data_IF_617762326848
#
_entry.id   IF_617762326848
#
_cell.length_a   1.000
_cell.length_b   1.000
_cell.length_c   1.000
_cell.angle_alpha   90.00
_cell.angle_beta   90.00
_cell.angle_gamma   90.00
#
_symmetry.space_group_name_H-M   'P 1'
#
loop_
_entity.id
_entity.type
_entity.pdbx_description
1 polymer ?
#
# COMPACT_ATOMS: atom_id res chain seq x y z
N UNK A 1 -20.00 -5.96 -5.07
CA UNK A 1 -19.63 -5.61 -4.19
C UNK A 1 -18.14 -5.10 -4.26
N UNK A 2 -17.94 -3.90 -4.99
CA UNK A 2 -16.53 -3.38 -5.18
C UNK A 2 -16.26 -1.89 -3.93
N UNK A 3 -16.97 -1.08 -3.86
CA UNK A 3 -17.06 -0.08 -3.00
C UNK A 3 -16.57 -0.58 -1.64
N UNK A 4 -17.34 -1.37 -0.77
CA UNK A 4 -17.01 -1.44 0.68
C UNK A 4 -15.58 -2.00 0.80
N UNK A 5 -15.00 -2.87 -0.15
CA UNK A 5 -13.40 -2.83 0.11
C UNK A 5 -12.52 -2.05 -0.15
N UNK A 6 -12.98 -0.81 -1.28
CA UNK A 6 -12.13 0.58 -1.62
C UNK A 6 -12.37 1.35 0.15
N UNK A 7 -13.54 1.62 0.46
CA UNK A 7 -13.63 2.04 1.41
C UNK A 7 -13.14 1.54 3.23
N UNK A 8 -12.86 0.57 2.71
CA UNK A 8 -12.07 0.09 3.87
C UNK A 8 -10.87 0.40 3.81
N UNK A 9 -10.25 0.05 2.82
CA UNK A 9 -8.70 0.67 2.49
C UNK A 9 -8.10 2.06 3.10
N UNK A 10 -7.39 1.70 3.97
CA UNK A 10 -7.20 2.81 5.12
C UNK A 10 -5.83 3.46 4.07
N UNK A 11 -5.19 2.92 3.21
CA UNK A 11 -3.91 3.09 2.40
C UNK A 11 -4.14 2.77 0.99
N UNK A 12 -4.25 3.79 0.04
CA UNK A 12 -5.07 3.19 -1.41
C UNK A 12 -3.68 2.58 -2.35
N UNK A 13 -4.64 2.24 -2.98
CA UNK A 13 -3.89 1.05 -4.06
C UNK A 13 -2.62 1.95 -5.22
N UNK A 14 -2.18 3.11 -5.53
CA UNK A 14 -1.86 3.36 -5.92
C UNK A 14 -0.67 3.86 -4.90
N UNK A 15 -0.27 4.02 -3.46
CA UNK A 15 0.34 4.22 -2.45
C UNK A 15 1.08 2.93 -2.42
N UNK A 16 0.32 1.74 -2.13
CA UNK A 16 0.73 0.55 -2.43
C UNK A 16 1.65 0.03 -3.26
N UNK A 17 1.21 0.27 -4.90
CA UNK A 17 1.99 -0.09 -5.70
C UNK A 17 2.99 0.42 -5.93
N UNK A 18 3.13 1.59 -5.95
CA UNK A 18 4.03 2.58 -5.77
C UNK A 18 5.84 1.71 -4.78
N UNK A 19 4.78 1.29 -4.08
CA UNK A 19 5.96 0.31 -2.80
C UNK A 19 6.49 -0.11 -3.07
N UNK A 20 6.08 -1.49 -4.02
CA UNK A 20 6.79 -2.79 -3.97
C UNK A 20 6.64 -3.54 -2.94
N UNK A 21 6.01 -3.33 -2.05
CA UNK A 21 6.06 -3.55 -0.43
C UNK A 21 4.23 -4.19 -0.33
N UNK A 22 4.34 -5.40 0.20
CA UNK A 22 2.58 -6.07 0.62
C UNK A 22 2.12 -5.51 1.56
N UNK A 23 0.58 -5.80 1.27
CA UNK A 23 0.19 -4.91 2.09
C UNK A 23 -0.03 -5.30 3.31
N UNK A 24 0.44 -6.54 3.82
CA UNK A 24 0.20 -7.11 5.13
C UNK A 24 1.74 -6.29 5.87
N UNK A 25 2.96 -6.16 5.03
CA UNK A 25 3.88 -5.54 5.86
C UNK A 25 3.65 -3.76 5.59
N UNK A 26 3.13 -3.01 4.85
CA UNK A 26 2.94 -2.00 5.02
C UNK A 26 1.42 -1.41 6.16
N UNK A 27 0.56 -2.63 6.37
CA UNK A 27 -0.41 -2.41 7.59
C UNK A 27 -0.08 -2.92 8.83
N UNK A 28 1.28 -3.62 8.95
CA UNK A 28 2.05 -3.99 10.01
C UNK A 28 2.72 -2.80 10.41
N UNK A 29 3.30 -1.92 9.35
CA UNK A 29 4.23 -1.15 9.86
C UNK A 29 3.52 0.53 10.75
N UNK A 30 2.90 0.52 10.45
CA UNK A 30 1.73 1.80 10.94
C UNK A 30 0.78 1.09 12.03
N UNK A 31 0.50 0.33 11.96
CA UNK A 31 -0.44 -0.28 13.24
C UNK A 31 -0.24 -0.43 14.51
N UNK A 32 -0.50 0.74 15.40
CA UNK A 32 -0.28 0.68 16.86
C UNK A 32 -1.68 -0.08 17.62
N UNK A 33 -1.09 -1.00 17.90
CA UNK A 33 -2.31 -2.13 18.47
C UNK A 33 -1.71 -2.07 20.55
N UNK A 34 -2.89 -1.20 21.12
CA UNK A 34 -2.58 -1.08 22.71
C UNK A 34 -2.48 -2.71 23.07
N UNK A 35 -3.76 -3.17 22.65
CA UNK A 35 -3.75 -4.76 23.58
C UNK A 35 -4.26 -5.43 22.77
N UNK A 36 -4.32 -7.21 22.98
CA UNK A 36 -5.32 -7.61 21.69
C UNK A 36 -5.27 -9.07 22.88
N UNK A 37 -6.15 -9.58 22.19
CA UNK A 37 -6.24 -11.10 23.19
C UNK A 37 -5.62 -12.38 22.52
N UNK A 38 -5.39 -12.85 23.70
CA UNK A 38 -4.01 -14.47 23.48
C UNK A 38 -4.85 -14.73 22.18
N UNK A 39 -3.68 -15.59 21.20
CA UNK A 39 -3.94 -15.90 20.17
C UNK A 39 -3.64 -17.59 20.38
N UNK A 40 -4.64 -18.60 19.67
CA UNK A 40 -4.61 -19.96 20.20
C UNK A 40 -5.76 -20.22 20.91
N UNK A 41 -6.55 -20.04 22.17
CA UNK A 41 -7.37 -19.89 22.60
C UNK A 41 -8.92 -19.86 22.54
N UNK A 42 -9.79 -20.98 22.02
CA UNK A 42 -11.51 -20.69 21.24
C UNK A 42 -12.17 -20.09 22.30
N UNK A 43 -11.77 -19.94 24.12
CA UNK A 43 -12.24 -19.14 25.06
C UNK A 43 -12.50 -17.44 24.59
N UNK A 44 -11.31 -16.83 23.89
CA UNK A 44 -11.42 -15.48 23.87
C UNK A 44 -11.51 -15.28 22.72
N UNK A 45 -12.29 -14.29 21.86
CA UNK A 45 -12.68 -13.59 21.30
C UNK A 45 -11.03 -12.85 20.45
N UNK A 46 -11.38 -13.06 19.28
CA UNK A 46 -10.37 -11.96 18.27
C UNK A 46 -10.58 -10.34 18.76
N UNK A 47 -10.48 -10.18 20.02
CA UNK A 47 -10.78 -8.97 19.88
C UNK A 47 -9.28 -7.90 20.10
N UNK A 48 -9.10 -6.64 20.39
CA UNK A 48 -8.07 -5.96 19.66
C UNK A 48 -8.32 -4.31 20.25
N UNK A 49 -7.47 -4.12 21.22
CA UNK A 49 -8.01 -2.55 21.08
C UNK A 49 -6.84 -1.55 20.60
N UNK A 50 -6.96 -1.21 19.57
CA UNK A 50 -5.94 -0.96 18.01
C UNK A 50 -6.29 0.72 17.91
N UNK A 51 -5.40 1.59 17.52
CA UNK A 51 -5.52 3.12 17.34
C UNK A 51 -6.59 2.89 15.63
N UNK A 52 -7.52 3.20 15.78
CA UNK A 52 -8.43 3.25 14.41
C UNK A 52 -8.30 4.26 13.36
N UNK A 53 -8.10 5.83 14.32
CA UNK A 53 -8.04 7.13 13.65
C UNK A 53 -6.03 7.50 13.46
N UNK A 54 -5.91 7.30 11.91
CA UNK A 54 -4.64 7.68 11.45
C UNK A 54 -4.72 9.00 10.53
N UNK A 55 -3.56 9.93 11.17
CA UNK A 55 -3.17 11.15 10.36
C UNK A 55 -2.73 11.09 8.95
N UNK A 56 -2.77 10.72 7.90
CA UNK A 56 -2.25 9.94 6.79
C UNK A 56 -1.58 11.60 6.17
N UNK A 57 -0.75 11.51 5.84
CA UNK A 57 0.51 13.20 5.05
C UNK A 57 0.72 13.12 3.84
N UNK A 58 1.76 13.96 3.74
CA UNK A 58 2.81 13.86 2.40
C UNK A 58 3.98 12.32 3.01
N UNK A 59 3.83 12.13 4.53
CA UNK A 59 4.74 11.05 4.97
C UNK A 59 4.43 9.28 4.57
N UNK A 60 4.58 8.48 3.60
CA UNK A 60 4.30 7.05 3.63
C UNK A 60 4.04 6.62 5.39
N UNK A 61 3.50 5.65 5.39
CA UNK A 61 2.89 4.78 6.28
C UNK A 61 3.46 4.24 6.70
N UNK A 62 4.92 3.50 6.51
CA UNK A 62 6.25 2.98 6.50
C UNK A 62 7.10 3.85 6.94
N UNK A 63 7.30 4.89 7.03
CA UNK A 63 8.15 6.13 7.96
C UNK A 63 8.10 6.34 8.70
N UNK A 64 9.20 6.53 9.68
CA UNK A 64 9.69 7.23 10.74
C UNK A 64 8.86 8.23 10.91
N UNK A 65 9.22 9.43 10.10
CA UNK A 65 7.91 10.60 9.82
C UNK A 65 6.39 10.55 10.22
N UNK A 66 6.24 9.49 9.55
CA UNK A 66 4.75 9.21 9.60
C UNK A 66 4.65 8.74 11.05
N UNK A 67 5.21 7.77 11.45
CA UNK A 67 5.14 7.47 13.07
C UNK A 67 5.16 8.17 13.94
N UNK A 68 5.91 9.23 13.89
CA UNK A 68 6.30 10.52 14.61
C UNK A 68 4.78 11.48 14.40
N UNK A 69 4.62 11.35 13.74
CA UNK A 69 3.13 12.08 13.47
C UNK A 69 1.70 12.22 13.77
N UNK A 70 2.00 10.56 14.20
CA UNK A 70 0.65 9.43 14.66
C UNK A 70 1.34 8.94 15.93
N UNK A 71 2.15 9.42 16.71
CA UNK A 71 2.55 8.61 17.99
C UNK A 71 1.42 8.86 19.08
N UNK A 72 1.55 7.91 20.11
CA UNK A 72 0.44 6.86 20.79
C UNK A 72 -0.13 8.57 21.72
N UNK A 73 0.65 10.01 22.08
CA UNK A 73 0.21 10.71 22.57
C UNK A 73 -0.68 11.35 21.64
N UNK A 74 -0.32 11.57 20.33
CA UNK A 74 -0.81 13.15 19.70
C UNK A 74 -2.39 12.19 19.30
N UNK A 75 -3.56 12.84 19.82
CA UNK A 75 -4.62 12.70 19.47
C UNK A 75 -5.02 13.40 18.81
N UNK A 76 -5.58 13.62 16.98
CA UNK A 76 -5.77 14.86 16.34
C UNK A 76 -7.53 14.33 15.44
N UNK A 77 -8.09 15.31 15.61
CA UNK A 77 -9.72 15.18 14.69
C UNK A 77 -9.46 14.18 13.55
N UNK A 78 -10.26 13.33 13.09
CA UNK A 78 -10.55 12.67 12.16
C UNK A 78 -10.35 14.21 10.94
N UNK A 79 -9.73 13.84 9.30
CA UNK A 79 -10.21 14.48 8.51
C UNK A 79 -10.98 13.78 7.43
N UNK A 80 -12.31 14.51 7.28
CA UNK A 80 -13.08 13.44 6.08
C UNK A 80 -13.00 14.25 5.11
N UNK A 81 -12.64 13.17 4.11
CA UNK A 81 -12.53 13.02 2.53
C UNK A 81 -13.50 12.67 1.67
N UNK A 82 -14.07 13.07 0.89
CA UNK A 82 -14.87 12.71 -0.68
C UNK A 82 -14.34 11.33 -0.82
N UNK A 83 -15.07 10.57 -1.23
CA UNK A 83 -14.99 9.13 -1.44
C UNK A 83 -15.24 9.32 -3.40
N UNK A 84 -13.14 9.38 -3.30
CA UNK A 84 -13.40 9.47 -4.99
C UNK A 84 -13.45 8.03 -5.74
N UNK A 85 -14.42 7.93 -6.56
CA UNK A 85 -15.25 6.30 -6.69
C UNK A 85 -13.67 5.72 -7.90
N UNK A 86 -13.67 6.39 -9.30
CA UNK A 86 -12.89 6.28 -9.76
C UNK A 86 -11.89 7.22 -9.78
N UNK A 87 -10.60 6.65 -10.10
CA UNK A 87 -9.02 7.57 -9.78
C UNK A 87 -8.72 7.10 -11.15
N UNK A 88 -8.43 8.82 -11.56
CA UNK A 88 -7.96 9.50 -13.26
C UNK A 88 -7.15 10.12 -13.53
N UNK A 89 -6.37 9.89 -11.82
CA UNK A 89 -4.90 10.96 -11.66
C UNK A 89 -3.89 10.08 -11.37
N UNK A 90 -2.65 9.91 -12.33
CA UNK A 90 -1.29 9.23 -12.00
C UNK A 90 -0.23 10.02 -11.84
N UNK A 91 1.19 9.46 -11.37
CA UNK A 91 1.81 10.21 -11.48
C UNK A 91 2.27 10.03 -12.75
N UNK A 92 2.85 11.37 -13.50
CA UNK A 92 3.39 11.93 -14.74
C UNK A 92 2.01 12.53 -15.46
N UNK A 93 0.91 12.72 -14.96
CA UNK A 93 -0.18 13.14 -15.88
C UNK A 93 -0.11 14.82 -16.06
N UNK A 94 0.00 15.51 -16.86
CA UNK A 94 -0.17 16.94 -16.90
C UNK A 94 -1.47 17.25 -16.57
N UNK A 95 -1.33 18.13 -16.07
CA UNK A 95 -2.62 18.41 -14.97
C UNK A 95 -2.21 20.29 -14.94
N UNK A 96 -3.61 21.15 -14.96
CA UNK A 96 -3.74 22.54 -15.21
C UNK A 96 -4.40 22.91 -13.37
N UNK A 97 -4.00 23.86 -12.68
CA UNK A 97 -4.34 24.49 -11.22
C UNK A 97 -5.06 25.34 -11.45
N UNK A 98 -6.42 24.73 -10.45
CA UNK A 98 -7.78 25.47 -10.50
C UNK A 98 -8.05 26.23 -9.72
N UNK A 99 -7.15 26.63 -8.58
CA UNK A 99 -7.39 27.19 -7.30
C UNK A 99 -5.94 27.52 -6.90
N UNK A 100 -5.99 28.66 -5.96
CA UNK A 100 -4.65 29.07 -5.56
C UNK A 100 -3.84 30.24 -6.18
N UNK A 101 -2.47 30.53 -5.84
CA UNK A 101 -1.42 30.95 -6.04
C UNK A 101 -0.68 31.00 -6.95
N UNK A 102 -0.88 29.70 -7.68
CA UNK A 102 -0.28 29.25 -8.93
C UNK A 102 -1.66 28.76 -10.18
N UNK A 103 -2.81 29.58 -9.79
CA UNK A 103 -4.03 28.97 -11.09
C UNK A 103 -3.18 29.21 -12.48
N UNK A 104 -4.00 28.51 -13.25
CA UNK A 104 -3.77 28.83 -14.46
C UNK A 104 -2.51 28.12 -15.23
N UNK A 105 -1.72 27.97 -14.40
CA UNK A 105 -0.25 26.92 -14.52
C UNK A 105 -0.39 25.72 -14.89
N UNK A 106 0.01 25.18 -15.94
CA UNK A 106 0.23 23.80 -16.38
C UNK A 106 1.65 23.35 -15.10
N UNK A 107 1.43 21.86 -15.02
CA UNK A 107 2.17 20.94 -13.76
C UNK A 107 2.31 19.22 -14.32
N UNK A 108 3.43 18.88 -13.76
CA UNK A 108 3.27 17.23 -14.17
C UNK A 108 3.10 16.50 -12.67
N UNK A 109 2.28 15.90 -12.51
CA UNK A 109 1.74 14.85 -10.96
C UNK A 109 3.04 14.30 -10.42
N UNK A 110 3.67 14.75 -9.17
CA UNK A 110 5.14 14.12 -9.01
C UNK A 110 5.11 13.10 -7.95
N UNK A 111 3.55 12.75 -7.14
CA UNK A 111 3.36 12.11 -6.34
C UNK A 111 1.82 12.18 -6.24
N UNK A 112 1.00 10.96 -6.11
CA UNK A 112 -0.41 10.94 -5.60
C UNK A 112 -0.36 9.92 -4.59
N UNK A 113 -1.00 10.84 -3.71
CA UNK A 113 -1.76 10.44 -2.18
C UNK A 113 -3.20 10.35 -2.07
N UNK A 114 -3.77 8.89 -2.30
CA UNK A 114 -5.22 8.09 -1.87
C UNK A 114 -5.88 8.69 -0.78
N UNK A 115 -4.95 8.55 0.22
CA UNK A 115 -5.35 8.96 1.54
C UNK A 115 -5.97 10.11 1.63
N UNK A 116 -5.47 10.98 1.17
CA UNK A 116 -5.66 12.44 1.44
C UNK A 116 -6.04 13.49 0.12
N UNK A 117 -5.99 13.28 -1.49
CA UNK A 117 -6.01 13.81 -2.52
C UNK A 117 -5.65 15.07 -2.35
N UNK A 118 -3.50 14.80 -2.72
CA UNK A 118 -2.68 15.59 -2.15
C UNK A 118 -1.48 16.14 -3.73
N UNK A 119 -0.96 17.09 -3.91
CA UNK A 119 0.43 17.44 -4.52
C UNK A 119 0.50 18.85 -4.65
N UNK A 120 1.69 19.59 -4.56
CA UNK A 120 2.17 20.87 -4.12
C UNK A 120 3.35 21.70 -3.93
N UNK A 121 3.50 23.08 -3.24
CA UNK A 121 4.43 24.07 -3.19
C UNK A 121 4.59 25.15 -2.06
N UNK A 122 5.68 25.33 -1.19
CA UNK A 122 6.43 26.55 -1.17
C UNK A 122 7.73 26.51 0.37
N UNK A 123 8.02 27.57 0.64
CA UNK A 123 9.41 28.00 1.46
C UNK A 123 9.48 28.68 2.73
N UNK A 124 10.21 28.92 3.43
CA UNK A 124 11.70 29.54 3.39
C UNK A 124 12.70 28.55 4.65
N UNK A 125 13.47 29.64 5.14
CA UNK A 125 14.94 28.50 5.56
C UNK A 125 15.95 29.41 6.39
N UNK A 126 16.62 28.52 7.39
CA UNK A 126 18.20 29.26 7.39
C UNK A 126 18.95 27.94 7.38
N UNK A 127 19.00 26.63 7.32
CA UNK A 127 20.06 25.29 6.47
C UNK A 127 19.86 25.84 4.97
N UNK A 128 20.12 24.82 4.35
CA UNK A 128 19.84 24.82 2.52
C UNK A 128 18.61 24.72 2.22
N UNK A 129 18.05 25.76 1.54
CA UNK A 129 16.29 25.49 1.27
C UNK A 129 16.16 24.80 0.43
N UNK A 130 15.53 23.60 0.33
CA UNK A 130 14.35 23.09 -0.56
C UNK A 130 13.13 23.43 -0.60
N UNK A 131 12.89 23.66 -2.10
CA UNK A 131 11.00 24.18 -2.24
C UNK A 131 10.55 22.96 -1.87
N UNK A 132 9.57 22.73 -0.82
CA UNK A 132 8.82 21.64 -0.91
C UNK A 132 7.05 21.61 -0.91
N UNK A 133 6.61 20.18 -1.52
CA UNK A 133 5.46 20.32 -1.91
C UNK A 133 4.21 20.23 -0.92
N UNK A 134 3.52 21.58 -1.18
CA UNK A 134 2.65 21.55 0.08
C UNK A 134 0.60 21.37 -1.05
N UNK A 135 0.38 20.12 -0.20
CA UNK A 135 -0.50 19.74 -1.16
C UNK A 135 -2.36 19.94 -1.35
N UNK A 136 -2.31 19.76 -3.09
CA UNK A 136 -4.03 19.96 -3.69
C UNK A 136 -5.10 19.01 -3.60
N UNK A 137 -5.82 19.47 -3.80
CA UNK A 137 -7.34 18.70 -3.97
C UNK A 137 -7.41 18.02 -5.36
N UNK A 138 -7.61 16.51 -5.34
CA UNK A 138 -8.43 16.63 -7.10
C UNK A 138 -9.79 16.54 -7.29
N UNK A 139 -10.84 16.55 -6.40
CA UNK A 139 -12.45 17.08 -6.56
C UNK A 139 -11.88 18.35 -6.74
N UNK A 140 -11.37 19.41 -6.58
CA UNK A 140 -11.29 21.12 -6.19
C UNK A 140 -10.57 22.03 -6.97
N UNK A 141 -9.08 21.24 -7.25
CA UNK A 141 -7.98 22.26 -7.50
C UNK A 141 -7.14 21.77 -8.81
N UNK A 142 -7.43 20.37 -9.66
CA UNK A 142 -6.72 19.67 -10.70
C UNK A 142 -8.04 19.40 -11.47
N UNK A 143 -7.74 19.14 -13.07
CA UNK A 143 -8.84 19.07 -13.70
C UNK A 143 -7.80 18.32 -15.31
N UNK A 144 -8.62 17.38 -15.43
CA UNK A 144 -8.09 16.67 -16.99
C UNK A 144 -8.71 17.53 -18.27
N UNK A 145 -8.65 17.85 -19.39
CA UNK A 145 -9.29 18.09 -20.07
C UNK A 145 -10.94 17.14 -20.59
N UNK A 146 -11.85 17.55 -20.54
CA UNK A 146 -13.22 16.37 -21.25
C UNK A 146 -13.35 17.04 -22.51
N UNK A 147 -12.95 18.46 -22.82
CA UNK A 147 -13.64 19.12 -24.09
C UNK A 147 -13.35 18.17 -25.12
N UNK A 148 -11.99 17.57 -25.39
CA UNK A 148 -11.52 17.11 -26.32
C UNK A 148 -11.74 15.28 -26.15
N UNK A 149 -12.80 15.06 -27.35
CA UNK A 149 -12.79 13.57 -27.39
C UNK A 149 -11.72 12.83 -27.50
N UNK A 150 -10.45 12.99 -27.11
CA UNK A 150 -9.12 12.42 -27.61
C UNK A 150 -9.16 11.68 -26.34
N UNK A 151 -8.79 10.21 -26.55
CA UNK A 151 -8.70 9.29 -25.04
C UNK A 151 -6.81 9.69 -25.01
N UNK A 152 -6.87 10.28 -23.24
CA UNK A 152 -5.24 10.00 -22.65
C UNK A 152 -5.24 8.89 -22.14
N UNK A 153 -3.80 7.65 -22.69
CA UNK A 153 -3.25 7.13 -22.32
C UNK A 153 -2.56 7.36 -20.99
N UNK A 154 -2.56 6.11 -19.36
CA UNK A 154 -2.04 6.19 -17.98
C UNK A 154 -0.52 6.58 -18.92
N UNK A 155 0.21 7.22 -18.17
CA UNK A 155 1.59 7.65 -18.40
C UNK A 155 2.43 6.55 -17.91
N UNK A 156 3.17 5.99 -18.57
CA UNK A 156 4.45 4.99 -18.16
C UNK A 156 4.78 5.16 -16.85
N UNK A 157 5.29 6.90 -16.47
CA UNK A 157 5.84 6.83 -15.49
C UNK A 157 4.59 6.37 -13.55
N UNK A 158 3.35 6.09 -13.80
CA UNK A 158 2.78 5.37 -12.94
C UNK A 158 2.91 4.18 -12.84
N UNK A 159 3.73 3.33 -13.89
CA UNK A 159 3.63 1.86 -13.54
C UNK A 159 5.52 2.20 -13.12
N UNK A 160 5.98 2.58 -11.76
CA UNK A 160 7.36 3.56 -11.57
C UNK A 160 6.80 2.89 -9.84
N UNK A 161 7.65 2.56 -10.09
CA UNK A 161 7.63 1.64 -7.85
C UNK A 161 9.02 2.61 -7.18
N UNK A 162 9.37 2.71 -6.21
CA UNK A 162 10.55 3.06 -5.43
C UNK A 162 11.73 2.34 -5.62
N UNK A 163 11.35 0.89 -6.23
CA UNK A 163 12.95 -0.18 -6.71
C UNK A 163 13.27 0.36 -8.27
N UNK A 164 12.22 0.02 -9.32
CA UNK A 164 12.46 0.21 -10.54
C UNK A 164 12.02 1.29 -11.40
N UNK A 165 12.66 1.69 -12.10
CA UNK A 165 12.10 2.63 -13.33
C UNK A 165 11.37 1.80 -14.12
N UNK A 166 11.13 0.89 -14.96
CA UNK A 166 10.54 -0.13 -15.54
C UNK A 166 10.79 -1.52 -15.17
N UNK A 167 9.81 -2.61 -14.91
CA UNK A 167 10.67 -4.01 -15.12
C UNK A 167 11.31 -4.30 -15.90
N UNK A 168 11.00 -3.97 -17.53
CA UNK A 168 11.86 -4.52 -18.82
C UNK A 168 13.67 -3.87 -18.53
N UNK A 169 14.29 -3.33 -17.22
CA UNK A 169 15.17 -3.11 -17.06
C UNK A 169 15.85 -3.79 -15.76
N UNK A 170 14.99 -4.25 -15.17
CA UNK A 170 15.35 -5.42 -14.28
C UNK A 170 16.51 -6.85 -14.71
N UNK A 171 17.54 -6.93 -14.51
CA UNK A 171 18.94 -7.86 -14.41
C UNK A 171 18.70 -8.31 -13.47
N UNK A 172 17.96 -10.37 -13.92
CA UNK A 172 18.69 -10.90 -12.83
C UNK A 172 19.62 -11.66 -12.29
N UNK A 173 19.71 -11.76 -11.36
CA UNK A 173 20.71 -12.11 -10.43
C UNK A 173 20.38 -13.96 -10.72
N UNK A 174 21.73 -14.43 -11.51
CA UNK A 174 21.76 -15.77 -11.75
C UNK A 174 21.90 -16.76 -10.32
N UNK A 175 22.58 -15.94 -9.29
CA UNK A 175 22.42 -16.89 -8.20
C UNK A 175 21.45 -16.74 -6.95
N UNK A 176 20.51 -16.07 -7.21
CA UNK A 176 19.80 -15.99 -6.21
C UNK A 176 18.29 -15.62 -6.48
N UNK A 177 18.10 -14.93 -8.36
CA UNK A 177 16.52 -14.77 -8.51
C UNK A 177 16.27 -16.37 -9.11
N UNK A 178 14.72 -16.43 -9.11
CA UNK A 178 14.46 -17.86 -9.76
C UNK A 178 13.96 -17.07 -11.30
N UNK A 179 14.56 -17.76 -12.17
CA UNK A 179 13.55 -17.98 -13.56
C UNK A 179 12.19 -17.69 -13.42
N UNK A 180 12.02 -16.67 -14.48
CA UNK A 180 9.83 -16.61 -14.93
C UNK A 180 9.41 -17.87 -14.88
N UNK A 181 9.83 -18.87 -16.18
CA UNK A 181 9.40 -20.10 -16.74
C UNK A 181 9.67 -21.21 -15.38
N UNK A 182 10.43 -21.58 -13.93
CA UNK A 182 10.05 -22.17 -12.91
C UNK A 182 9.32 -21.19 -12.38
N UNK A 183 8.79 -20.49 -11.96
CA UNK A 183 8.26 -19.50 -11.49
C UNK A 183 6.51 -19.80 -11.82
N UNK A 184 6.16 -19.96 -13.14
CA UNK A 184 5.15 -20.17 -13.85
C UNK A 184 4.95 -21.51 -13.67
N UNK A 185 5.61 -22.64 -13.44
CA UNK A 185 5.38 -23.98 -13.49
C UNK A 185 4.31 -24.12 -12.19
N UNK A 186 3.28 -24.47 -12.72
CA UNK A 186 2.21 -25.31 -11.93
C UNK A 186 2.76 -26.48 -11.37
N UNK A 187 3.38 -26.43 -10.39
CA UNK A 187 3.46 -28.41 -9.69
C UNK A 187 2.93 -29.00 -8.39
N UNK A 188 2.04 -27.66 -8.36
CA UNK A 188 1.09 -28.22 -7.31
C UNK A 188 -0.17 -29.41 -8.09
N UNK A 189 -0.23 -30.53 -7.55
CA UNK A 189 -1.32 -31.74 -7.52
C UNK A 189 -2.13 -31.46 -6.12
N UNK A 190 -3.92 -31.07 -6.94
CA UNK A 190 -4.38 -31.76 -5.60
C UNK A 190 -4.84 -33.20 -4.99
N UNK A 191 -4.53 -33.32 -3.69
CA UNK A 191 -4.61 -34.74 -3.16
C UNK A 191 -5.02 -34.42 -1.54
N UNK A 192 -5.80 -35.97 -1.29
CA UNK A 192 -6.32 -35.42 -0.09
C UNK A 192 -5.23 -36.40 1.17
N UNK A 193 -4.18 -35.35 1.24
CA UNK A 193 -2.88 -35.24 1.74
C UNK A 193 -2.78 -34.18 2.74
N UNK A 194 -2.10 -34.13 3.87
CA UNK A 194 -1.42 -32.77 4.41
C UNK A 194 0.24 -32.42 3.79
N UNK A 195 0.68 -31.89 4.05
CA UNK A 195 1.68 -31.38 3.24
C UNK A 195 2.64 -32.02 4.20
N UNK A 196 2.45 -32.41 5.13
CA UNK A 196 3.60 -33.49 6.21
C UNK A 196 3.03 -34.85 5.97
N UNK A 197 2.45 -35.33 5.75
CA UNK A 197 1.86 -36.38 4.68
C UNK A 197 2.75 -36.73 3.75
N UNK A 198 2.48 -35.80 3.04
CA UNK A 198 3.46 -35.81 1.66
C UNK A 198 5.04 -35.73 1.51
N UNK A 199 5.24 -35.58 2.46
CA UNK A 199 7.10 -35.09 2.27
C UNK A 199 7.17 -36.32 2.91
N UNK A 200 6.68 -37.01 3.54
CA UNK A 200 7.16 -38.47 4.62
C UNK A 200 6.72 -39.04 3.89
N UNK A 201 5.96 -39.47 2.96
CA UNK A 201 6.12 -40.54 1.49
C UNK A 201 6.98 -39.88 0.84
N UNK A 202 7.09 -38.98 0.17
CA UNK A 202 8.41 -38.64 -0.36
C UNK A 202 9.97 -39.16 -0.46
N UNK A 203 9.76 -38.82 0.45
CA UNK A 203 11.12 -38.45 1.66
C UNK A 203 11.37 -40.52 2.29
N UNK A 204 10.93 -41.14 2.21
CA UNK A 204 10.34 -42.44 2.42
C UNK A 204 10.71 -42.78 4.30
N UNK A 205 10.30 -41.83 4.31
CA UNK A 205 9.96 -41.18 6.43
C UNK A 205 9.07 -42.54 6.55
N UNK A 206 9.12 -43.49 7.59
CA UNK A 206 7.94 -44.11 8.21
C UNK A 206 8.06 -44.01 9.54
N UNK A 207 6.82 -43.92 10.03
CA UNK A 207 7.11 -43.44 11.39
C UNK A 207 5.73 -44.69 12.00
N UNK A 208 6.21 -45.55 12.61
CA UNK A 208 5.32 -46.50 13.29
C UNK A 208 4.82 -46.33 14.74
N UNK A 209 5.33 -45.28 15.56
CA UNK A 209 4.06 -44.90 16.81
C UNK A 209 2.75 -44.08 16.18
N UNK A 210 2.11 -44.92 17.36
CA UNK A 210 0.67 -44.17 17.24
C UNK A 210 1.05 -43.38 18.57
N UNK A 211 0.39 -41.72 17.97
CA UNK A 211 0.38 -40.91 18.82
C UNK A 211 -0.30 -41.56 19.82
N UNK A 212 -0.06 -40.62 21.19
CA UNK A 212 -0.91 -41.04 22.40
C UNK A 212 -1.96 -40.56 22.61
N UNK A 213 -3.19 -40.91 23.27
CA UNK A 213 -4.36 -39.77 23.34
C UNK A 213 -3.61 -38.76 24.15
N UNK A 214 -4.19 -37.36 23.68
CA UNK A 214 -4.42 -36.57 24.50
C UNK A 214 -5.29 -35.80 24.52
N UNK A 215 -5.72 -35.18 25.70
CA UNK A 215 -7.00 -34.30 26.44
C UNK A 215 -7.02 -32.96 26.29
N UNK A 216 -8.00 -32.07 25.35
CA UNK A 216 -7.87 -30.84 25.03
C UNK A 216 -9.06 -30.27 26.15
N UNK A 217 -8.77 -29.12 26.63
CA UNK A 217 -10.02 -28.47 27.65
C UNK A 217 -9.78 -26.96 27.74
#
# INVERSE_FOLDING_TARGET
>A
MRIFGYLAKKVGDLTVKYSNLPESYIKKSYEQVYWKNPTGYPQYPKAQVARKKFRFTTNRPWTAQFRQQNDRGMYRKKVFIEPVGEWSFFKGDRVEIMVGKDKGKQGIVSQVIQERNWVGKDKKFPGVTVQSEAPLLVTTDVRVSLASSRIIPVPKTAEETIEFKSKELYIENADKDTKADATTEVTFAPKLRTFEMDIMEEMGIKEDRVPAKSYWY
#
